data_IF_055664747938
#
_entry.id   IF_055664747938
#
_cell.length_a   1.000
_cell.length_b   1.000
_cell.length_c   1.000
_cell.angle_alpha   90.00
_cell.angle_beta   90.00
_cell.angle_gamma   90.00
#
_symmetry.space_group_name_H-M   'P 1'
#
loop_
_entity.id
_entity.type
_entity.pdbx_description
1 polymer ?
#
# COMPACT_ATOMS: atom_id res chain seq x y z
N UNK A 1 -0.26 3.76 34.61
CA UNK A 1 -1.55 3.22 33.68
C UNK A 1 -0.57 4.41 33.04
N UNK A 2 0.18 4.38 31.83
CA UNK A 2 0.74 5.16 30.74
C UNK A 2 1.12 4.34 29.56
N UNK A 3 0.56 5.31 28.54
CA UNK A 3 0.75 5.21 27.10
C UNK A 3 0.06 4.11 26.61
N UNK A 4 -0.74 3.37 26.44
CA UNK A 4 -2.09 2.50 25.44
C UNK A 4 -1.97 3.24 24.47
N UNK A 5 -1.76 4.74 24.08
CA UNK A 5 -1.75 5.31 22.72
C UNK A 5 -1.48 5.48 21.91
N UNK A 6 0.03 4.36 21.87
CA UNK A 6 0.86 4.17 20.99
C UNK A 6 0.91 3.03 20.32
N UNK A 7 0.57 1.96 21.49
CA UNK A 7 0.28 0.66 20.56
C UNK A 7 -0.23 0.61 19.93
N UNK A 8 -1.57 1.32 19.47
CA UNK A 8 -2.61 1.52 18.73
C UNK A 8 -2.31 1.72 17.59
N UNK A 9 -1.66 2.75 16.86
CA UNK A 9 -0.45 3.17 15.71
C UNK A 9 0.51 2.37 15.64
N UNK A 10 0.91 1.60 16.26
CA UNK A 10 2.31 0.19 16.07
C UNK A 10 1.62 -1.24 15.60
N UNK A 11 0.72 -1.42 16.41
CA UNK A 11 -0.06 -2.46 16.27
C UNK A 11 -0.68 -2.26 14.81
N UNK A 12 -1.37 -1.35 14.33
CA UNK A 12 -1.89 -0.62 12.85
C UNK A 12 -0.65 -0.99 11.58
N UNK A 13 0.45 -0.23 12.38
CA UNK A 13 1.26 -0.29 11.23
C UNK A 13 1.89 -2.03 10.50
N UNK A 14 2.25 -2.20 12.43
CA UNK A 14 2.80 -3.61 12.22
C UNK A 14 1.57 -4.51 10.81
N UNK A 15 0.43 -4.20 11.62
CA UNK A 15 -0.91 -4.84 10.52
C UNK A 15 -0.51 -4.91 9.02
N UNK A 16 -0.57 -3.46 8.96
CA UNK A 16 -0.35 -3.09 7.35
C UNK A 16 0.89 -3.67 6.83
N UNK A 17 2.09 -3.78 7.67
CA UNK A 17 3.22 -3.87 6.86
C UNK A 17 3.33 -5.77 6.68
N UNK A 18 2.46 -6.37 8.12
CA UNK A 18 2.91 -7.94 7.91
C UNK A 18 4.63 -7.93 7.89
N UNK A 19 5.64 -7.72 8.15
CA UNK A 19 7.31 -7.63 8.22
C UNK A 19 7.57 -9.38 8.89
N UNK A 20 7.10 -9.53 10.31
CA UNK A 20 7.27 -10.23 10.45
C UNK A 20 6.81 -11.54 10.59
N UNK A 21 5.61 -11.80 9.54
CA UNK A 21 4.58 -12.59 9.55
C UNK A 21 5.62 -13.47 8.10
N UNK A 22 5.66 -14.62 8.29
CA UNK A 22 5.92 -15.69 7.33
C UNK A 22 4.82 -15.33 6.04
N UNK A 23 5.56 -16.25 4.57
CA UNK A 23 4.44 -15.28 3.65
C UNK A 23 3.31 -15.94 3.73
N UNK A 24 3.71 -17.36 4.62
CA UNK A 24 2.32 -18.08 4.22
C UNK A 24 1.26 -17.87 5.26
N UNK A 25 1.34 -17.42 6.42
CA UNK A 25 0.86 -16.77 7.54
C UNK A 25 -0.11 -15.07 7.54
N UNK A 26 0.09 -14.25 6.26
CA UNK A 26 -0.47 -13.56 5.95
C UNK A 26 -1.86 -12.90 6.21
N UNK A 27 -1.79 -12.24 6.31
CA UNK A 27 -3.34 -12.02 6.29
C UNK A 27 -3.53 -11.30 5.17
N UNK A 28 -5.31 -11.35 4.24
CA UNK A 28 -4.99 -10.06 3.58
C UNK A 28 -5.92 -8.37 3.69
N UNK A 29 -4.74 -8.17 4.46
CA UNK A 29 -4.77 -7.06 4.91
C UNK A 29 -3.43 -5.92 4.61
N UNK A 30 -3.56 -4.86 4.74
CA UNK A 30 -2.68 -3.51 4.27
C UNK A 30 -2.20 -4.44 2.96
N UNK A 31 -0.68 -4.07 3.05
CA UNK A 31 -0.13 -4.32 1.90
C UNK A 31 -0.31 -5.10 0.91
N UNK A 32 -0.46 -6.86 1.43
CA UNK A 32 -1.19 -7.76 1.07
C UNK A 32 -2.07 -8.06 -0.10
N UNK A 33 -3.10 -7.08 1.00
CA UNK A 33 -4.73 -7.24 0.03
C UNK A 33 -4.49 -6.61 -1.29
N UNK A 34 -3.91 -4.91 -0.83
CA UNK A 34 -3.32 -4.04 -2.34
C UNK A 34 -2.87 -4.78 -3.22
N UNK A 35 -1.81 -6.01 -3.41
CA UNK A 35 -1.36 -6.55 -4.05
C UNK A 35 -2.17 -7.62 -4.50
N UNK A 36 -3.21 -8.24 -3.87
CA UNK A 36 -3.79 -9.43 -4.22
C UNK A 36 -4.77 -8.45 -5.13
N UNK A 37 -5.39 -7.33 -4.86
CA UNK A 37 -6.34 -6.67 -5.61
C UNK A 37 -6.12 -6.89 -7.13
N UNK A 38 -4.66 -6.06 -7.47
CA UNK A 38 -4.59 -5.48 -8.74
C UNK A 38 -3.58 -6.57 -9.48
N UNK A 39 -3.29 -7.64 -8.81
CA UNK A 39 -2.76 -9.06 -9.34
C UNK A 39 -4.09 -10.28 -9.36
N UNK A 40 -4.14 -10.82 -10.19
CA UNK A 40 -2.94 -11.07 -11.58
C UNK A 40 -3.59 -10.16 -12.69
N UNK A 41 -2.90 -9.66 -13.51
CA UNK A 41 -2.81 -8.64 -14.23
C UNK A 41 -2.57 -9.76 -15.85
N UNK A 42 -3.80 -10.29 -16.62
CA UNK A 42 -3.20 -10.76 -17.80
C UNK A 42 -3.63 -9.76 -18.62
N UNK A 43 -2.72 -10.43 -20.21
CA UNK A 43 -2.93 -9.46 -21.41
C UNK A 43 -4.59 -9.62 -21.56
N UNK A 44 -4.42 -8.80 -22.93
CA UNK A 44 -5.48 -8.90 -23.80
C UNK A 44 -6.05 -9.93 -24.47
N UNK A 45 -4.77 -10.20 -24.91
CA UNK A 45 -4.55 -11.67 -25.82
C UNK A 45 -5.16 -12.85 -24.91
N UNK A 46 -4.39 -12.90 -23.38
CA UNK A 46 -4.98 -14.06 -22.72
C UNK A 46 -3.58 -14.64 -22.98
N UNK A 47 -2.58 -14.01 -23.48
CA UNK A 47 -1.45 -14.87 -23.70
C UNK A 47 -0.10 -14.90 -22.90
N UNK A 48 -0.54 -14.04 -21.74
CA UNK A 48 0.08 -14.14 -20.72
C UNK A 48 -0.50 -13.32 -19.48
N UNK A 49 0.46 -14.21 -18.49
CA UNK A 49 -0.42 -13.65 -17.20
C UNK A 49 0.48 -12.80 -16.27
N UNK A 50 0.81 -12.31 -15.46
CA UNK A 50 1.44 -12.05 -14.60
C UNK A 50 0.79 -11.98 -13.02
N UNK A 51 1.36 -12.61 -12.52
CA UNK A 51 0.61 -13.00 -10.86
C UNK A 51 1.41 -12.42 -9.89
N UNK A 52 1.21 -11.71 -8.67
CA UNK A 52 2.32 -11.45 -7.36
C UNK A 52 1.95 -13.34 -6.64
N UNK A 53 3.46 -13.33 -6.11
CA UNK A 53 4.09 -14.20 -5.40
C UNK A 53 4.24 -13.94 -3.88
N UNK A 54 4.82 -13.04 -3.63
CA UNK A 54 5.28 -12.13 -2.45
C UNK A 54 5.54 -11.47 -2.13
N UNK A 55 5.78 -10.39 -1.36
CA UNK A 55 6.75 -8.60 -1.18
C UNK A 55 7.86 -9.35 0.23
N UNK A 56 8.88 -8.71 -0.07
CA UNK A 56 9.44 -8.72 1.15
C UNK A 56 10.24 -7.20 1.69
N UNK A 57 10.60 -7.14 2.67
CA UNK A 57 11.43 -5.66 3.05
C UNK A 57 12.72 -6.52 3.28
N UNK A 58 13.81 -5.26 2.74
CA UNK A 58 15.22 -5.07 2.95
C UNK A 58 15.40 -4.54 3.68
N UNK A 59 16.36 -4.79 4.68
CA UNK A 59 16.87 -3.87 5.70
C UNK A 59 17.20 -2.89 5.38
N UNK A 60 16.86 -1.57 6.52
CA UNK A 60 17.27 -0.42 6.00
C UNK A 60 18.67 -0.05 5.67
N UNK A 61 19.11 0.89 5.10
CA UNK A 61 20.38 1.43 4.49
C UNK A 61 21.02 1.78 5.53
N UNK A 62 20.11 2.75 6.67
CA UNK A 62 20.82 3.54 7.50
C UNK A 62 19.78 3.16 8.95
N UNK A 63 20.72 3.40 10.20
CA UNK A 63 19.99 3.25 11.57
C UNK A 63 19.19 4.84 11.35
N UNK A 64 17.93 5.02 12.75
CA UNK A 64 17.50 5.77 12.91
C UNK A 64 18.21 7.20 13.10
N UNK A 65 19.46 7.05 14.17
CA UNK A 65 20.37 8.10 14.25
C UNK A 65 20.83 8.55 13.57
N UNK A 66 21.61 7.54 12.51
CA UNK A 66 21.77 8.21 11.10
C UNK A 66 21.00 9.16 10.26
N UNK A 67 19.96 8.59 9.80
CA UNK A 67 18.89 9.21 9.38
C UNK A 67 18.47 10.96 9.94
N UNK A 68 18.77 10.76 11.56
CA UNK A 68 18.62 11.98 11.80
C UNK A 68 19.71 12.98 11.22
N UNK A 69 20.85 12.35 11.78
CA UNK A 69 22.40 13.19 11.46
C UNK A 69 22.24 13.54 10.09
N UNK A 70 21.77 12.58 9.19
CA UNK A 70 22.45 13.10 8.05
C UNK A 70 20.73 13.53 6.81
N UNK A 71 19.53 14.10 7.57
CA UNK A 71 18.48 14.85 7.11
C UNK A 71 17.81 13.73 6.40
N UNK A 72 17.75 12.18 6.16
CA UNK A 72 17.40 11.38 5.34
C UNK A 72 16.45 10.74 5.91
N UNK A 73 15.31 9.71 5.34
CA UNK A 73 14.47 8.96 5.74
C UNK A 73 14.78 7.70 6.15
N UNK A 74 13.77 7.25 7.49
CA UNK A 74 14.25 6.15 7.80
C UNK A 74 13.32 5.09 6.64
N UNK A 75 13.48 4.50 5.91
CA UNK A 75 12.85 3.24 5.24
C UNK A 75 13.82 1.98 5.01
N UNK A 76 12.91 1.09 4.34
CA UNK A 76 13.34 -0.27 3.97
C UNK A 76 12.95 -0.60 2.50
N UNK A 77 13.68 -1.06 1.77
CA UNK A 77 13.43 -1.19 0.47
C UNK A 77 12.00 -2.60 0.14
N UNK A 78 10.86 -2.04 -0.64
CA UNK A 78 9.86 -2.85 -0.59
C UNK A 78 10.28 -3.49 -1.97
N UNK A 79 10.27 -4.78 -1.81
CA UNK A 79 10.23 -5.57 -2.95
C UNK A 79 9.55 -6.92 -3.39
N UNK A 80 8.91 -6.98 -4.77
CA UNK A 80 7.92 -7.55 -4.78
C UNK A 80 8.29 -8.63 -5.54
N UNK A 81 7.85 -10.06 -5.63
CA UNK A 81 8.28 -11.11 -6.42
C UNK A 81 6.89 -11.38 -7.51
N UNK A 82 7.23 -11.19 -8.47
CA UNK A 82 6.32 -11.52 -9.77
C UNK A 82 6.99 -12.56 -10.59
N UNK A 83 5.56 -13.30 -10.86
CA UNK A 83 5.55 -14.49 -11.94
C UNK A 83 5.06 -14.17 -12.78
N UNK A 84 5.24 -14.47 -13.92
CA UNK A 84 5.53 -14.09 -15.32
C UNK A 84 4.85 -15.24 -16.10
N UNK A 85 3.68 -15.77 -16.42
CA UNK A 85 3.33 -17.24 -16.95
C UNK A 85 2.84 -16.74 -18.41
N UNK A 86 3.51 -17.64 -19.48
CA UNK A 86 3.41 -17.02 -21.08
C UNK A 86 2.45 -18.67 -21.30
N UNK A 87 1.57 -18.42 -22.22
CA UNK A 87 0.83 -19.55 -22.26
C UNK A 87 1.04 -19.51 -24.11
N UNK A 88 1.15 -20.71 -24.57
CA UNK A 88 0.91 -20.92 -26.10
C UNK A 88 -0.67 -21.78 -26.02
N UNK A 89 -1.29 -20.75 -27.14
CA UNK A 89 -2.63 -20.74 -27.51
C UNK A 89 -2.72 -21.71 -28.78
N UNK A 90 -3.44 -23.08 -28.60
CA UNK A 90 -3.65 -23.43 -29.86
C UNK A 90 -4.92 -23.28 -30.52
N UNK A 91 -4.44 -22.82 -31.95
CA UNK A 91 -5.50 -22.21 -32.76
C UNK A 91 -6.34 -22.62 -33.17
N UNK A 92 -6.46 -24.10 -33.17
CA UNK A 92 -7.53 -25.04 -33.55
C UNK A 92 -8.34 -25.67 -32.31
N UNK A 93 -7.58 -25.67 -31.10
CA UNK A 93 -8.55 -26.00 -30.46
C UNK A 93 -8.58 -24.98 -29.00
N UNK A 94 -8.25 -24.37 -28.83
CA UNK A 94 -8.22 -23.00 -28.17
C UNK A 94 -7.66 -23.29 -26.89
N UNK A 95 -6.67 -24.47 -26.77
CA UNK A 95 -6.17 -24.82 -25.77
C UNK A 95 -5.09 -24.20 -25.31
N UNK A 96 -5.02 -24.20 -24.26
CA UNK A 96 -3.82 -22.98 -23.45
C UNK A 96 -2.69 -24.13 -22.76
N UNK A 97 -1.84 -23.99 -23.08
CA UNK A 97 -0.47 -24.32 -22.29
C UNK A 97 0.55 -23.74 -22.25
N UNK A 98 1.26 -24.42 -21.18
CA UNK A 98 2.75 -23.40 -20.09
C UNK A 98 3.46 -23.57 -21.06
N UNK A 99 3.93 -22.65 -22.07
CA UNK A 99 5.19 -21.98 -22.68
C UNK A 99 6.57 -21.80 -21.89
N UNK A 100 6.00 -20.97 -20.77
CA UNK A 100 7.50 -20.35 -20.40
C UNK A 100 6.84 -19.59 -18.76
N UNK A 101 7.63 -19.70 -17.67
CA UNK A 101 7.29 -19.55 -16.47
C UNK A 101 8.55 -18.39 -16.00
N UNK A 102 8.38 -17.19 -16.02
CA UNK A 102 9.64 -16.54 -15.27
C UNK A 102 9.04 -15.86 -14.25
N UNK A 103 10.20 -15.94 -13.15
CA UNK A 103 10.21 -15.51 -11.38
C UNK A 103 10.53 -14.53 -11.47
N UNK A 104 10.99 -13.59 -10.78
CA UNK A 104 11.81 -12.04 -10.40
C UNK A 104 11.73 -11.30 -9.74
N UNK A 105 12.56 -10.90 -9.22
CA UNK A 105 12.42 -9.67 -7.78
C UNK A 105 12.05 -8.02 -8.10
N UNK A 106 11.50 -7.69 -8.08
CA UNK A 106 10.91 -6.01 -8.88
C UNK A 106 11.24 -5.17 -7.55
N UNK A 107 12.10 -4.27 -7.62
CA UNK A 107 12.12 -3.04 -6.20
C UNK A 107 10.68 -1.82 -7.17
N UNK A 108 10.20 -1.77 -5.64
CA UNK A 108 9.28 -1.19 -5.52
C UNK A 108 9.46 0.26 -5.38
N UNK A 109 10.14 0.91 -3.97
CA UNK A 109 10.75 1.60 -3.61
C UNK A 109 10.70 1.57 -2.37
N UNK A 110 10.71 2.78 -1.60
CA UNK A 110 11.12 2.79 -0.23
C UNK A 110 9.93 2.77 0.75
N UNK A 111 9.72 1.98 1.61
CA UNK A 111 8.48 2.30 2.47
C UNK A 111 9.22 2.88 3.75
N UNK A 112 8.96 4.11 4.43
CA UNK A 112 8.88 4.41 5.49
C UNK A 112 9.00 3.29 6.58
N UNK A 113 9.92 3.41 7.66
CA UNK A 113 9.34 2.16 8.74
C UNK A 113 9.40 3.23 10.21
N UNK A 114 8.76 2.57 10.93
CA UNK A 114 8.23 3.26 12.25
C UNK A 114 9.11 2.63 13.25
N UNK A 115 9.93 4.25 13.87
CA UNK A 115 10.51 3.67 15.19
C UNK A 115 10.00 2.81 16.39
N UNK A 116 10.62 2.63 17.47
CA UNK A 116 10.51 1.93 18.39
C UNK A 116 9.23 3.28 19.31
N UNK A 117 9.38 4.24 19.09
CA UNK A 117 8.67 5.61 20.23
C UNK A 117 7.44 5.85 18.71
N UNK A 118 6.86 5.09 18.07
CA UNK A 118 5.28 5.18 17.10
C UNK A 118 5.80 6.17 16.05
N UNK A 119 7.01 7.08 15.75
CA UNK A 119 7.40 7.81 15.00
C UNK A 119 8.16 7.72 13.82
N UNK A 120 7.71 8.63 12.60
CA UNK A 120 8.36 8.30 11.11
C UNK A 120 9.56 9.21 10.90
N UNK A 121 10.80 8.77 10.74
CA UNK A 121 11.77 9.88 10.19
C UNK A 121 11.97 10.54 8.86
N UNK A 122 11.40 11.27 8.53
CA UNK A 122 11.30 11.66 7.15
C UNK A 122 12.48 13.16 6.94
N UNK A 123 13.07 13.28 6.36
CA UNK A 123 14.29 13.73 5.48
C UNK A 123 14.90 14.48 7.28
N UNK A 124 15.58 13.10 8.12
CA UNK A 124 16.03 13.69 9.46
C UNK A 124 14.75 14.55 10.10
N UNK A 125 13.71 14.53 9.85
CA UNK A 125 12.93 15.37 10.95
C UNK A 125 11.55 14.23 11.52
N UNK A 126 11.65 13.97 12.95
CA UNK A 126 11.15 12.99 13.51
C UNK A 126 9.20 13.12 13.29
N UNK A 127 8.00 12.97 13.07
CA UNK A 127 7.37 12.90 12.56
C UNK A 127 6.35 11.85 13.36
N UNK A 128 5.12 12.70 13.67
CA UNK A 128 4.27 11.55 14.44
C UNK A 128 2.94 11.92 13.31
N UNK A 129 2.11 10.36 13.21
CA UNK A 129 0.72 10.85 12.27
C UNK A 129 -0.38 10.74 13.08
N UNK A 130 -1.06 11.64 12.93
CA UNK A 130 -2.24 11.39 14.17
C UNK A 130 -3.69 11.19 13.50
N UNK A 131 -4.09 10.51 14.00
CA UNK A 131 -5.65 9.89 13.69
C UNK A 131 -6.99 10.52 13.74
N UNK A 132 -7.24 11.30 12.37
CA UNK A 132 -8.05 12.18 12.41
C UNK A 132 -10.08 11.52 11.92
N UNK A 133 -10.51 12.28 12.28
CA UNK A 133 -12.17 12.21 12.05
C UNK A 133 -12.24 12.85 10.48
N UNK A 134 -13.05 11.66 9.48
CA UNK A 134 -13.14 12.33 8.85
C UNK A 134 -15.26 11.68 7.81
N UNK A 135 -15.46 12.35 7.34
CA UNK A 135 -16.84 12.16 6.54
C UNK A 135 -16.02 10.56 5.54
N UNK A 136 -16.72 9.60 5.50
CA UNK A 136 -16.52 8.72 4.46
C UNK A 136 -16.69 9.38 3.19
N UNK A 137 -16.01 8.72 2.28
CA UNK A 137 -16.08 9.08 0.89
C UNK A 137 -17.29 8.89 0.42
N UNK A 138 -18.02 9.57 -0.35
CA UNK A 138 -19.35 9.07 -0.77
C UNK A 138 -19.94 10.42 -1.80
N UNK A 139 -20.83 10.67 -2.02
CA UNK A 139 -21.90 11.45 -2.54
C UNK A 139 -22.87 12.11 -1.17
N UNK A 140 -22.66 13.14 -1.10
CA UNK A 140 -23.37 14.18 0.12
C UNK A 140 -24.60 14.98 -0.78
N UNK A 141 -26.02 14.72 -0.23
CA UNK A 141 -26.53 15.65 -0.63
C UNK A 141 -26.74 16.67 0.40
N UNK A 142 -26.71 17.73 0.22
CA UNK A 142 -27.28 19.42 0.90
C UNK A 142 -28.36 20.21 0.45
N UNK A 143 -29.16 20.38 1.45
CA UNK A 143 -30.27 21.44 0.53
C UNK A 143 -29.85 22.86 1.63
N UNK A 144 -29.57 24.07 0.89
CA UNK A 144 -29.69 25.73 1.15
C UNK A 144 -31.12 26.13 1.09
N UNK A 145 -31.09 26.17 2.65
CA UNK A 145 -32.92 27.05 2.49
C UNK A 145 -32.88 28.45 2.22
N UNK A 146 -32.10 28.68 1.12
CA UNK A 146 -32.18 29.71 0.35
C UNK A 146 -33.46 29.66 -0.65
N UNK A 147 -33.98 30.93 -1.08
CA UNK A 147 -34.81 31.06 -1.87
C UNK A 147 -34.41 30.27 -3.50
N UNK A 148 -33.13 29.93 -3.84
CA UNK A 148 -32.76 29.49 -5.21
C UNK A 148 -32.66 27.72 -4.76
N UNK A 149 -33.53 26.92 -5.52
CA UNK A 149 -33.62 25.29 -5.53
C UNK A 149 -32.23 24.78 -6.17
N UNK A 150 -31.31 25.48 -6.21
CA UNK A 150 -29.57 24.67 -6.30
C UNK A 150 -29.41 23.52 -5.60
N UNK A 151 -29.97 22.54 -5.82
CA UNK A 151 -29.44 21.08 -5.10
C UNK A 151 -27.66 21.18 -5.16
N UNK A 152 -26.67 21.52 -4.08
CA UNK A 152 -25.73 21.73 -3.92
C UNK A 152 -25.41 19.62 -4.16
N UNK A 153 -24.81 18.94 -4.85
CA UNK A 153 -24.16 17.28 -4.49
C UNK A 153 -22.40 17.94 -4.28
N UNK A 154 -22.34 17.62 -3.49
CA UNK A 154 -20.79 17.32 -3.14
C UNK A 154 -19.99 15.81 -2.84
N UNK A 155 -19.27 15.06 -3.91
CA UNK A 155 -18.54 14.42 -3.81
C UNK A 155 -17.48 14.34 -3.79
N UNK A 156 -17.41 13.15 -2.39
CA UNK A 156 -16.02 13.38 -1.98
C UNK A 156 -15.20 11.70 -2.44
N UNK A 157 -14.60 11.72 -3.19
CA UNK A 157 -13.75 10.74 -3.76
C UNK A 157 -12.38 10.53 -2.73
N UNK A 158 -11.72 9.40 -2.43
CA UNK A 158 -11.06 8.88 -1.51
C UNK A 158 -9.67 9.12 -1.88
N UNK A 159 -9.53 9.83 -3.03
CA UNK A 159 -8.34 10.53 -3.47
C UNK A 159 -7.97 11.84 -2.83
N UNK A 160 -9.43 12.68 -2.31
CA UNK A 160 -9.27 14.01 -1.78
C UNK A 160 -8.94 14.05 -0.26
N UNK A 161 -9.14 12.73 -0.08
CA UNK A 161 -8.71 12.49 1.52
C UNK A 161 -7.13 12.24 1.79
N UNK A 162 -6.16 12.15 0.80
CA UNK A 162 -5.24 12.26 0.73
C UNK A 162 -4.23 13.29 0.58
N UNK A 163 -4.75 14.31 0.13
CA UNK A 163 -4.59 16.14 0.00
C UNK A 163 -4.78 16.93 0.98
N UNK A 164 -5.98 16.49 2.07
CA UNK A 164 -5.84 17.08 3.15
C UNK A 164 -4.99 16.90 4.24
N UNK A 165 -3.83 15.93 3.97
CA UNK A 165 -2.78 15.41 4.96
C UNK A 165 -1.44 16.51 4.40
N UNK A 166 -1.28 17.27 3.14
CA UNK A 166 -0.35 17.96 3.08
C UNK A 166 -0.21 19.16 3.54
N UNK A 167 -0.83 19.42 3.78
CA UNK A 167 -1.06 21.19 4.76
C UNK A 167 -0.75 20.98 6.30
#
# INVERSE_FOLDING_TARGET
>A
MLFRSIEVQKASYDQFLQIDDPVSGRLDEGIQAVFKSVFPIADFSGSSLLEFVKYTFEQPKYETDECRQRGMTYAAPLKVTLRLIVFDVDVDTGAKSVKDIKEQDVYMGDMPLMTSNGTFIVNGTERVIVSQMHRSPGVFFDHDKGKSQDRKSTRLNSSHTVISYAV
#
